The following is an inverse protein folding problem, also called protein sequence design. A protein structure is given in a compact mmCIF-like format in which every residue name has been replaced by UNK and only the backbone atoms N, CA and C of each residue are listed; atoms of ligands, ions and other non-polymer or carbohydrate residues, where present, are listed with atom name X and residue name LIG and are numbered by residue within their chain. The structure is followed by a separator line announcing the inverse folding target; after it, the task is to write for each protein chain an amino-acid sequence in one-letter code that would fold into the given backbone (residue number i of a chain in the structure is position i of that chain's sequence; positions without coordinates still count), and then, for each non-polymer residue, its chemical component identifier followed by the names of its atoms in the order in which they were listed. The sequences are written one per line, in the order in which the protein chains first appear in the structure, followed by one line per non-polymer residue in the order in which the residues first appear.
data_IF_727248064136
#
_entry.id   IF_727248064136
#
_cell.length_a   1.000
_cell.length_b   1.000
_cell.length_c   1.000
_cell.angle_alpha   90.00
_cell.angle_beta   90.00
_cell.angle_gamma   90.00
#
_symmetry.space_group_name_H-M   'P 1'
#
loop_
_entity.id
_entity.type
_entity.pdbx_description
1 polymer ?
#
# COMPACT_ATOMS: atom_id res chain seq x y z
N UNK A 1 18.90 16.23 39.49
CA UNK A 1 18.28 15.54 38.25
C UNK A 1 19.50 14.41 38.10
N UNK A 2 19.39 12.93 38.08
CA UNK A 2 20.33 12.32 37.77
C UNK A 2 20.40 12.54 35.66
N UNK A 3 21.83 12.83 35.17
CA UNK A 3 22.29 12.42 34.13
C UNK A 3 22.27 11.43 33.24
N UNK A 4 21.58 11.08 32.54
CA UNK A 4 21.76 9.78 31.19
C UNK A 4 22.80 10.84 30.37
N UNK A 5 23.96 9.74 30.20
CA UNK A 5 24.72 10.35 29.03
C UNK A 5 23.67 9.86 27.68
N UNK A 6 23.78 11.34 26.55
CA UNK A 6 22.90 10.72 25.32
C UNK A 6 23.76 9.62 24.48
N UNK A 7 24.39 8.97 24.37
CA UNK A 7 25.30 7.85 23.83
C UNK A 7 24.77 6.90 24.70
N UNK A 8 24.51 6.50 25.71
CA UNK A 8 23.11 5.72 26.40
C UNK A 8 22.01 5.66 25.81
N UNK A 9 21.65 6.64 25.81
CA UNK A 9 20.07 6.68 25.29
C UNK A 9 20.05 6.30 23.58
N UNK A 10 21.27 6.74 23.27
CA UNK A 10 20.85 6.27 22.00
C UNK A 10 21.53 4.66 21.53
N UNK A 11 22.15 3.90 22.70
CA UNK A 11 22.05 2.59 22.15
C UNK A 11 20.67 1.61 22.93
N UNK A 12 20.18 2.32 24.14
CA UNK A 12 18.95 1.87 24.74
C UNK A 12 17.86 1.37 23.63
N UNK A 13 18.12 3.07 22.44
CA UNK A 13 16.46 3.22 21.36
C UNK A 13 17.08 2.03 20.48
N UNK A 14 18.48 1.71 19.99
CA UNK A 14 18.76 0.12 19.28
C UNK A 14 17.95 -0.95 19.36
N UNK A 15 17.32 -1.26 20.89
CA UNK A 15 17.40 -2.33 21.23
C UNK A 15 15.50 -2.71 20.35
N UNK A 16 15.10 -3.35 19.82
CA UNK A 16 13.83 -3.40 19.27
C UNK A 16 12.58 -4.58 19.98
N UNK A 17 11.70 -4.46 20.45
CA UNK A 17 10.29 -4.81 21.27
C UNK A 17 11.26 -6.65 20.92
N UNK A 18 10.97 -6.88 19.72
CA UNK A 18 11.22 -8.87 19.79
C UNK A 18 12.21 -9.28 20.24
N UNK A 19 13.77 -8.10 20.07
CA UNK A 19 14.79 -8.56 21.13
C UNK A 19 14.95 -8.10 22.39
N UNK A 20 14.44 -7.15 22.62
CA UNK A 20 13.70 -7.29 23.98
C UNK A 20 13.06 -8.89 25.00
N UNK A 21 12.21 -8.98 24.02
CA UNK A 21 11.42 -9.79 24.76
C UNK A 21 11.80 -11.74 24.75
N UNK A 22 12.48 -11.58 23.23
CA UNK A 22 12.94 -13.03 23.43
C UNK A 22 14.71 -13.15 24.63
N UNK A 23 15.12 -12.42 24.93
CA UNK A 23 16.24 -12.02 25.41
C UNK A 23 15.77 -12.00 27.10
N UNK A 24 14.87 -11.28 27.67
CA UNK A 24 15.17 -10.36 28.86
C UNK A 24 13.19 -11.32 29.30
N UNK A 25 12.35 -11.13 28.30
CA UNK A 25 10.97 -11.24 28.89
C UNK A 25 10.46 -12.86 27.86
N UNK A 26 11.00 -13.67 27.75
CA UNK A 26 10.63 -14.80 26.37
C UNK A 26 9.30 -15.40 27.00
N UNK A 27 9.11 -15.70 28.05
CA UNK A 27 7.79 -16.09 28.68
C UNK A 27 6.37 -15.45 28.19
N UNK A 28 6.77 -13.59 27.93
CA UNK A 28 5.23 -12.63 27.49
C UNK A 28 5.64 -12.92 25.60
N UNK A 29 6.72 -13.80 25.51
CA UNK A 29 6.29 -13.71 23.99
C UNK A 29 5.74 -15.00 23.54
N UNK A 30 4.78 -14.33 22.37
CA UNK A 30 3.70 -15.76 22.04
C UNK A 30 3.95 -15.72 20.59
N UNK A 31 3.92 -16.66 19.52
CA UNK A 31 3.80 -16.69 18.24
C UNK A 31 2.35 -16.56 17.56
N UNK A 32 2.56 -15.58 16.72
CA UNK A 32 1.00 -15.30 16.60
C UNK A 32 0.68 -16.25 15.19
N UNK A 33 1.30 -15.52 13.95
CA UNK A 33 1.26 -16.49 12.61
C UNK A 33 2.36 -15.36 11.47
N UNK A 34 2.79 -16.59 11.01
CA UNK A 34 3.95 -15.87 9.98
C UNK A 34 5.17 -14.95 10.88
N UNK A 35 5.62 -14.36 10.61
CA UNK A 35 6.58 -13.66 11.13
C UNK A 35 5.99 -12.10 12.03
N UNK A 36 4.48 -12.50 12.97
CA UNK A 36 4.21 -11.56 13.60
C UNK A 36 4.16 -12.64 15.32
N UNK A 37 4.59 -11.66 16.23
CA UNK A 37 4.38 -12.52 17.38
C UNK A 37 3.54 -11.52 18.17
N UNK A 38 2.92 -12.10 19.37
CA UNK A 38 2.49 -11.39 20.41
C UNK A 38 2.72 -11.45 21.73
N UNK A 39 1.91 -11.03 22.49
CA UNK A 39 2.46 -10.82 24.42
C UNK A 39 1.50 -11.53 24.98
N UNK A 40 1.83 -12.58 25.58
CA UNK A 40 0.85 -13.03 26.92
C UNK A 40 -0.36 -12.36 27.57
N UNK A 41 0.29 -10.89 28.01
CA UNK A 41 -0.72 -9.80 28.23
C UNK A 41 -1.01 -9.40 27.42
N UNK A 42 -0.75 -9.02 26.74
CA UNK A 42 -1.88 -8.72 25.45
C UNK A 42 -1.91 -8.70 23.92
N UNK A 43 -3.07 -9.77 23.89
CA UNK A 43 -2.98 -10.20 22.76
C UNK A 43 -3.17 -9.22 21.62
N UNK A 44 -3.75 -8.52 21.73
CA UNK A 44 -3.88 -7.54 21.03
C UNK A 44 -2.62 -6.57 20.23
N UNK A 45 -1.31 -6.94 21.28
CA UNK A 45 -0.55 -6.34 20.89
C UNK A 45 0.13 -7.07 19.82
N UNK A 46 0.65 -6.52 18.55
CA UNK A 46 1.14 -7.47 17.54
C UNK A 46 2.36 -6.31 17.30
N UNK A 47 4.04 -7.70 17.21
CA UNK A 47 5.09 -7.09 16.80
C UNK A 47 5.54 -8.42 15.29
N UNK A 48 5.94 -7.12 14.76
CA UNK A 48 6.60 -7.50 13.27
C UNK A 48 7.24 -6.61 12.82
N UNK A 49 8.19 -6.32 11.70
CA UNK A 49 9.48 -5.94 10.67
C UNK A 49 9.70 -4.93 11.92
N UNK A 50 10.22 -5.85 13.19
CA UNK A 50 10.96 -4.38 14.06
C UNK A 50 10.42 -3.06 14.69
N UNK A 51 8.74 -3.35 14.75
CA UNK A 51 7.79 -2.56 14.79
C UNK A 51 6.93 -3.07 15.82
N UNK A 52 6.07 -2.58 16.60
CA UNK A 52 4.50 -2.84 17.16
C UNK A 52 3.73 -2.26 17.30
N UNK A 53 2.67 -2.68 17.32
CA UNK A 53 0.84 -1.95 17.50
C UNK A 53 0.06 -2.71 18.37
N UNK A 54 -0.06 -1.82 19.36
CA UNK A 54 -1.50 -2.27 20.45
C UNK A 54 -2.53 -1.56 19.71
N UNK A 55 -3.28 -2.60 19.64
CA UNK A 55 -4.25 -1.91 18.58
C UNK A 55 -5.67 -1.60 19.05
N UNK A 56 -5.91 -2.27 20.56
CA UNK A 56 -7.20 -1.74 21.26
C UNK A 56 -7.10 -0.31 21.99
N UNK A 57 -5.43 -0.37 22.03
CA UNK A 57 -4.92 1.30 22.76
C UNK A 57 -4.74 2.52 21.75
N UNK A 58 -4.76 1.50 20.02
CA UNK A 58 -3.93 2.75 19.04
C UNK A 58 -2.93 3.26 19.32
N UNK A 59 -1.51 2.55 20.02
CA UNK A 59 -0.23 2.82 20.22
C UNK A 59 0.32 1.95 19.57
N UNK A 60 1.53 2.64 19.27
CA UNK A 60 2.99 1.73 18.25
C UNK A 60 4.03 2.01 18.93
N UNK A 61 5.37 1.68 18.50
CA UNK A 61 6.45 1.68 19.16
C UNK A 61 7.24 1.47 18.00
N UNK A 62 8.74 1.66 17.75
CA UNK A 62 9.98 0.46 17.19
C UNK A 62 10.44 -0.08 18.20
N UNK A 63 11.25 0.50 19.02
CA UNK A 63 11.66 0.05 20.43
C UNK A 63 11.18 -0.61 21.72
N UNK A 64 11.97 -1.19 22.44
CA UNK A 64 11.67 -2.21 23.73
C UNK A 64 11.80 -0.49 24.81
N UNK A 65 12.35 0.26 24.67
CA UNK A 65 11.92 1.47 25.39
C UNK A 65 10.50 2.33 25.39
N UNK A 66 9.91 2.01 24.20
CA UNK A 66 8.86 2.86 23.78
C UNK A 66 7.79 1.96 24.32
N UNK A 67 8.29 0.44 24.32
CA UNK A 67 6.86 -0.30 24.97
C UNK A 67 7.00 -0.61 26.31
N UNK A 68 8.17 -0.25 27.11
CA UNK A 68 8.16 -0.24 28.94
C UNK A 68 7.30 1.29 28.46
N UNK A 69 7.72 1.97 28.57
CA UNK A 69 7.27 3.47 28.83
C UNK A 69 5.54 3.37 28.37
N UNK A 70 4.94 2.82 27.25
CA UNK A 70 3.90 3.04 26.26
C UNK A 70 2.79 2.40 26.90
N UNK A 71 2.97 0.69 27.25
CA UNK A 71 2.42 -0.81 27.45
C UNK A 71 2.54 -0.56 28.74
N UNK A 72 4.06 -1.04 29.59
CA UNK A 72 4.85 -1.32 30.85
C UNK A 72 4.76 -0.04 32.03
N UNK A 73 3.94 1.19 31.38
CA UNK A 73 3.74 2.24 32.41
C UNK A 73 5.01 2.89 33.35
N UNK A 74 6.66 2.65 32.83
CA UNK A 74 7.88 2.87 33.40
C UNK A 74 7.81 4.60 33.04
N UNK A 75 8.58 5.42 33.76
CA UNK A 75 8.88 6.53 33.51
C UNK A 75 10.20 6.39 32.31
N UNK A 76 10.39 7.63 31.70
CA UNK A 76 11.73 7.46 30.56
C UNK A 76 13.41 6.97 31.27
N UNK A 77 13.05 7.29 32.99
CA UNK A 77 14.62 7.20 33.62
C UNK A 77 14.61 5.62 33.53
N UNK A 78 13.41 5.52 34.31
CA UNK A 78 13.48 3.87 34.62
C UNK A 78 13.66 2.60 33.47
N UNK A 79 12.46 2.98 32.40
CA UNK A 79 13.26 2.50 31.24
C UNK A 79 14.60 2.05 30.81
N UNK A 80 15.21 3.45 30.42
CA UNK A 80 16.90 3.32 30.43
C UNK A 80 17.33 2.69 31.29
N UNK A 81 17.52 3.10 32.67
CA UNK A 81 18.04 1.85 33.55
C UNK A 81 17.96 0.68 33.32
N UNK A 82 16.80 0.10 33.02
CA UNK A 82 16.56 -1.22 33.55
C UNK A 82 17.21 -1.79 32.00
N UNK A 83 17.14 -1.47 30.91
CA UNK A 83 17.34 -1.76 29.77
C UNK A 83 19.02 -1.57 29.23
N UNK A 84 19.68 -0.41 30.12
CA UNK A 84 20.98 -0.44 30.08
C UNK A 84 21.85 -1.49 31.20
N UNK A 85 21.26 -1.82 32.52
CA UNK A 85 21.06 -2.80 33.39
C UNK A 85 21.20 -4.11 32.65
N UNK A 86 20.00 -4.75 31.93
CA UNK A 86 20.06 -5.99 31.72
C UNK A 86 21.07 -6.09 30.36
N UNK A 87 21.40 -5.04 29.78
CA UNK A 87 22.02 -5.18 28.34
C UNK A 87 23.71 -5.49 29.08
N UNK A 88 23.77 -4.48 29.96
CA UNK A 88 25.36 -4.92 30.63
C UNK A 88 25.78 -6.21 31.08
N UNK A 89 24.35 -6.56 32.02
CA UNK A 89 24.33 -7.93 32.81
C UNK A 89 24.16 -9.09 31.98
N UNK A 90 23.71 -9.60 30.86
CA UNK A 90 23.33 -9.91 29.85
C UNK A 90 23.02 -9.05 28.30
N UNK A 91 24.41 -9.39 27.83
CA UNK A 91 24.86 -8.79 26.27
C UNK A 91 23.44 -9.16 25.65
N UNK A 92 22.35 -8.58 24.88
CA UNK A 92 21.83 -9.20 24.05
C UNK A 92 22.00 -10.19 22.62
N UNK A 93 21.67 -10.99 22.97
CA UNK A 93 22.16 -11.28 21.14
C UNK A 93 21.19 -11.66 20.63
N UNK A 94 21.83 -10.10 19.48
CA UNK A 94 20.65 -9.66 18.41
C UNK A 94 20.17 -10.45 17.35
N UNK A 95 19.12 -11.14 17.48
CA UNK A 95 18.85 -11.83 16.58
C UNK A 95 18.71 -11.03 15.06
N UNK A 96 19.25 -11.36 14.35
CA UNK A 96 19.45 -10.57 12.85
C UNK A 96 18.14 -11.34 12.45
N UNK A 97 17.00 -11.13 12.31
CA UNK A 97 16.13 -11.17 11.39
C UNK A 97 16.07 -10.16 10.10
N UNK A 98 17.45 -10.33 9.71
CA UNK A 98 16.91 -9.33 8.48
C UNK A 98 17.83 -10.22 7.63
N UNK A 99 17.33 -11.90 7.67
CA UNK A 99 17.07 -12.29 6.70
C UNK A 99 16.17 -11.76 6.21
N UNK A 100 16.12 -10.88 5.05
CA UNK A 100 15.13 -10.74 4.22
C UNK A 100 14.30 -12.16 3.29
N UNK A 101 13.14 -12.61 4.43
CA UNK A 101 12.45 -13.79 4.00
C UNK A 101 11.84 -13.07 2.65
N UNK A 102 11.81 -13.49 1.25
CA UNK A 102 11.17 -12.96 0.18
C UNK A 102 9.48 -12.96 0.83
N UNK A 103 9.11 -11.56 0.60
CA UNK A 103 7.88 -11.50 0.67
C UNK A 103 7.25 -12.39 -0.30
N UNK A 104 6.77 -13.39 0.24
CA UNK A 104 6.11 -14.09 -0.76
C UNK A 104 4.71 -13.40 -0.93
N UNK A 105 4.43 -12.81 -2.31
CA UNK A 105 2.67 -12.66 -2.56
C UNK A 105 2.02 -13.56 -2.31
N UNK A 106 0.75 -13.03 -1.10
CA UNK A 106 -0.17 -14.08 -0.40
C UNK A 106 -1.03 -13.77 -1.19
N UNK A 107 -1.74 -14.35 -2.55
CA UNK A 107 -2.73 -13.81 -3.58
C UNK A 107 -4.09 -14.12 -3.38
N UNK A 108 -5.13 -13.77 -2.98
CA UNK A 108 -6.40 -14.05 -2.63
C UNK A 108 -6.68 -15.44 -3.49
N UNK A 109 -7.27 -16.39 -2.53
CA UNK A 109 -8.03 -17.45 -3.54
C UNK A 109 -8.92 -17.21 -4.34
N UNK A 110 -8.66 -17.34 -6.14
CA UNK A 110 -9.57 -17.49 -7.09
C UNK A 110 -11.00 -18.36 -6.54
N UNK A 111 -12.40 -17.29 -7.04
CA UNK A 111 -13.70 -17.80 -7.28
C UNK A 111 -13.55 -18.38 -8.53
N UNK A 112 -14.94 -19.57 -8.49
CA UNK A 112 -15.15 -20.20 -9.53
C UNK A 112 -15.39 -19.64 -10.61
N UNK A 113 -16.03 -18.70 -10.93
CA UNK A 113 -16.32 -17.00 -11.96
C UNK A 113 -16.11 -15.77 -11.54
N UNK A 114 -16.03 -15.38 -12.42
CA UNK A 114 -15.67 -13.42 -12.36
C UNK A 114 -16.87 -12.89 -12.64
N UNK A 115 -18.29 -13.39 -12.23
CA UNK A 115 -19.25 -12.97 -12.81
C UNK A 115 -19.54 -11.63 -12.26
N UNK A 116 -19.62 -11.66 -10.80
CA UNK A 116 -19.67 -10.10 -9.81
C UNK A 116 -18.77 -8.96 -10.13
N UNK A 117 -17.47 -9.30 -10.33
CA UNK A 117 -16.15 -8.76 -11.28
C UNK A 117 -16.30 -8.19 -12.22
N UNK A 118 -16.84 -8.70 -13.58
CA UNK A 118 -17.36 -8.25 -14.75
C UNK A 118 -18.66 -7.11 -14.63
N UNK A 119 -19.43 -7.32 -13.83
CA UNK A 119 -21.12 -6.76 -13.87
C UNK A 119 -20.83 -5.33 -12.76
N UNK A 120 -19.71 -5.59 -11.56
CA UNK A 120 -18.94 -4.57 -11.29
C UNK A 120 -17.57 -3.36 -12.05
N UNK A 121 -17.33 -4.38 -12.71
CA UNK A 121 -16.29 -3.37 -13.71
C UNK A 121 -17.31 -2.47 -15.08
N UNK A 122 -17.69 -3.18 -15.90
CA UNK A 122 -19.44 -2.89 -16.69
C UNK A 122 -20.05 -1.54 -15.67
N UNK A 123 -20.51 -2.18 -14.48
CA UNK A 123 -21.31 -1.13 -14.34
C UNK A 123 -20.64 0.09 -13.92
N UNK A 124 -19.07 0.12 -13.79
CA UNK A 124 -18.09 1.02 -13.75
C UNK A 124 -17.61 1.93 -14.89
N UNK A 125 -18.32 1.42 -15.95
CA UNK A 125 -18.57 1.98 -17.25
C UNK A 125 -17.03 0.98 -18.49
N UNK A 126 -16.46 0.57 -17.71
CA UNK A 126 -15.18 0.04 -18.39
C UNK A 126 -15.66 -0.92 -19.36
N UNK A 127 -15.20 -0.92 -20.61
CA UNK A 127 -15.50 -2.03 -22.21
C UNK A 127 -15.20 -3.13 -21.62
N UNK A 128 -15.86 -4.11 -22.14
CA UNK A 128 -16.10 -6.02 -22.31
C UNK A 128 -14.89 -6.19 -22.64
N UNK A 129 -14.03 -5.56 -23.76
CA UNK A 129 -12.47 -6.32 -24.12
C UNK A 129 -11.71 -5.98 -23.27
N UNK A 130 -12.03 -5.05 -22.67
CA UNK A 130 -10.59 -4.40 -21.72
C UNK A 130 -11.06 -5.27 -20.52
N UNK A 131 -12.23 -5.50 -19.94
CA UNK A 131 -12.47 -6.46 -18.80
C UNK A 131 -11.97 -7.78 -19.03
N UNK A 132 -12.46 -8.33 -20.41
CA UNK A 132 -12.25 -9.60 -21.21
C UNK A 132 -10.56 -9.92 -20.83
N UNK A 133 -9.95 -8.47 -21.76
CA UNK A 133 -8.53 -9.43 -21.68
C UNK A 133 -7.79 -8.83 -20.24
N UNK A 134 -8.08 -8.63 -19.39
CA UNK A 134 -7.56 -8.74 -18.23
C UNK A 134 -7.66 -9.90 -17.15
N UNK A 135 -8.93 -10.63 -17.70
CA UNK A 135 -9.49 -11.78 -16.92
C UNK A 135 -8.37 -12.81 -17.72
N UNK A 136 -8.41 -12.94 -18.98
CA UNK A 136 -7.83 -13.92 -19.65
C UNK A 136 -6.09 -13.61 -19.26
N UNK A 137 -6.03 -12.28 -19.13
CA UNK A 137 -4.21 -12.82 -19.25
C UNK A 137 -3.99 -12.40 -17.65
N UNK A 138 -5.05 -12.80 -16.43
CA UNK A 138 -4.77 -13.14 -14.97
C UNK A 138 -4.56 -11.78 -14.30
N UNK A 139 -4.44 -10.74 -14.50
CA UNK A 139 -4.88 -8.94 -14.27
C UNK A 139 -5.75 -9.13 -13.55
N UNK A 140 -7.32 -9.38 -13.93
CA UNK A 140 -8.09 -9.18 -12.60
C UNK A 140 -8.55 -10.39 -12.67
N UNK A 141 -9.15 -10.85 -11.49
CA UNK A 141 -9.84 -11.64 -11.11
C UNK A 141 -11.30 -11.68 -9.86
N UNK A 142 -11.83 -12.13 -9.67
CA UNK A 142 -12.24 -12.36 -8.50
C UNK A 142 -12.21 -13.02 -7.10
N UNK A 143 -12.13 -12.57 -5.91
CA UNK A 143 -11.75 -13.34 -4.84
C UNK A 143 -12.93 -13.90 -4.14
N UNK A 144 -12.41 -15.69 -3.89
CA UNK A 144 -13.74 -16.34 -3.38
C UNK A 144 -14.40 -15.85 -2.06
N UNK A 145 -13.85 -15.40 -0.92
CA UNK A 145 -14.20 -14.78 0.04
C UNK A 145 -14.89 -14.17 0.19
N UNK A 146 -13.95 -12.65 -0.78
CA UNK A 146 -14.98 -11.31 -0.05
C UNK A 146 -15.76 -10.87 -1.69
N UNK A 147 -15.70 -11.89 -2.61
CA UNK A 147 -15.88 -11.19 -3.81
C UNK A 147 -15.29 -9.65 -4.28
N UNK A 148 -14.37 -9.65 -4.08
CA UNK A 148 -13.04 -8.56 -4.16
C UNK A 148 -13.10 -8.37 -5.67
N UNK A 149 -12.64 -7.46 -6.70
CA UNK A 149 -12.08 -7.57 -7.88
C UNK A 149 -10.62 -7.64 -7.14
N UNK A 150 -9.68 -8.42 -7.53
CA UNK A 150 -8.58 -8.69 -7.45
C UNK A 150 -7.56 -8.01 -8.81
N UNK A 151 -6.93 -6.88 -8.78
CA UNK A 151 -6.10 -6.05 -9.55
C UNK A 151 -4.78 -6.38 -9.60
N UNK A 152 -4.15 -7.87 -10.31
CA UNK A 152 -2.45 -8.22 -10.21
C UNK A 152 -1.79 -7.71 -10.95
N UNK A 153 -0.41 -6.63 -10.67
CA UNK A 153 0.55 -6.94 -10.95
C UNK A 153 1.66 -7.73 -11.06
N UNK A 154 2.33 -7.60 -12.03
CA UNK A 154 3.01 -8.91 -12.72
C UNK A 154 4.59 -8.38 -12.88
N UNK A 155 5.50 -9.78 -13.01
CA UNK A 155 6.94 -9.44 -13.73
C UNK A 155 7.14 -10.11 -14.61
N UNK A 156 8.10 -9.67 -15.91
CA UNK A 156 7.98 -9.82 -17.47
C UNK A 156 7.65 -10.81 -17.78
N UNK A 157 8.13 -12.26 -16.76
CA UNK A 157 7.58 -13.54 -17.09
C UNK A 157 6.18 -13.56 -16.23
N UNK A 158 5.18 -12.81 -16.95
CA UNK A 158 3.83 -12.61 -15.64
C UNK A 158 3.38 -13.90 -15.09
N UNK A 159 4.81 -13.65 -13.53
CA UNK A 159 4.73 -13.37 -12.29
C UNK A 159 4.12 -12.84 -11.54
N UNK A 160 2.77 -13.26 -10.38
CA UNK A 160 1.99 -12.27 -9.76
C UNK A 160 3.13 -11.17 -8.90
N UNK A 161 3.58 -10.18 -8.85
CA UNK A 161 4.18 -9.86 -7.55
C UNK A 161 3.63 -8.83 -7.17
N UNK A 162 2.42 -8.30 -7.18
CA UNK A 162 1.18 -6.83 -6.55
C UNK A 162 -0.21 -7.74 -7.00
N UNK A 163 -0.93 -7.26 -5.68
CA UNK A 163 -2.26 -7.55 -6.27
C UNK A 163 -3.26 -6.18 -5.35
N UNK A 164 -3.77 -5.28 -5.77
CA UNK A 164 -4.76 -4.62 -5.20
C UNK A 164 -6.22 -5.13 -4.80
N UNK A 165 -6.73 -5.13 -4.20
CA UNK A 165 -8.15 -5.64 -3.98
C UNK A 165 -9.24 -4.35 -3.76
N UNK A 166 -10.26 -4.40 -4.21
CA UNK A 166 -11.38 -3.20 -4.58
C UNK A 166 -12.52 -4.35 -3.82
N UNK A 167 -13.66 -4.17 -3.50
CA UNK A 167 -14.38 -4.69 -2.61
C UNK A 167 -15.53 -4.15 -3.30
N UNK A 168 -16.27 -5.05 -3.71
CA UNK A 168 -17.62 -4.55 -5.03
C UNK A 168 -19.16 -4.46 -4.26
N UNK A 169 -19.73 -3.77 -4.57
CA UNK A 169 -20.61 -3.02 -3.37
C UNK A 169 -20.35 -2.57 -2.18
N UNK A 170 -19.23 -2.26 -1.40
CA UNK A 170 -18.97 -1.54 -0.72
C UNK A 170 -17.36 -0.95 -0.70
N UNK A 171 -16.76 0.25 0.26
CA UNK A 171 -15.80 1.02 0.32
C UNK A 171 -14.52 0.37 0.25
N UNK A 172 -14.44 -0.92 0.15
CA UNK A 172 -13.32 -1.66 0.73
C UNK A 172 -12.13 -1.38 -0.06
N UNK A 173 -10.89 -1.12 0.09
CA UNK A 173 -9.53 -0.99 -0.95
C UNK A 173 -8.74 -1.31 -0.04
N UNK A 174 -7.66 -2.30 -0.18
CA UNK A 174 -6.79 -2.84 0.56
C UNK A 174 -5.54 -3.36 -0.75
N UNK A 175 -4.64 -4.34 0.10
CA UNK A 175 -3.52 -4.62 -0.75
C UNK A 175 -3.36 -6.45 -0.50
N UNK A 176 -2.90 -7.16 -1.24
CA UNK A 176 -2.67 -8.28 -0.58
C UNK A 176 -0.83 -8.28 0.01
N UNK A 177 -1.40 -9.56 0.87
CA UNK A 177 0.00 -9.62 1.84
C UNK A 177 1.33 -10.04 1.00
N UNK A 178 2.55 -9.09 1.22
CA UNK A 178 3.71 -9.72 0.06
C UNK A 178 3.74 -8.69 -0.89
N UNK A 179 2.84 -7.79 -1.75
CA UNK A 179 2.63 -7.20 -2.19
C UNK A 179 3.98 -5.95 -2.84
N UNK A 180 4.64 -5.94 -4.17
CA UNK A 180 5.59 -5.41 -4.53
C UNK A 180 5.16 -3.97 -5.04
N UNK A 181 5.18 -2.99 -4.80
CA UNK A 181 4.59 -1.64 -5.47
C UNK A 181 5.54 -1.21 -6.45
N UNK A 182 6.59 -2.22 -6.62
CA UNK A 182 7.30 -1.71 -8.32
C UNK A 182 6.55 -2.32 -9.31
N UNK A 183 5.81 -3.67 -8.80
CA UNK A 183 5.26 -4.23 -10.14
C UNK A 183 3.66 -4.03 -9.93
N UNK A 184 3.09 -2.73 -9.43
CA UNK A 184 1.58 -2.42 -9.69
C UNK A 184 1.17 -2.58 -10.89
N UNK A 185 0.09 -2.96 -11.01
CA UNK A 185 -0.95 -2.84 -12.01
C UNK A 185 -0.57 -2.02 -13.33
N UNK A 186 -0.38 -2.92 -14.30
CA UNK A 186 0.09 -1.91 -15.81
C UNK A 186 -0.42 -2.54 -16.69
N UNK A 187 -0.36 -2.09 -17.58
CA UNK A 187 -1.05 -2.44 -19.10
C UNK A 187 0.05 -1.81 -20.10
N UNK A 188 0.98 -2.37 -20.48
CA UNK A 188 2.11 -2.38 -21.24
C UNK A 188 2.08 -2.09 -23.08
N UNK A 189 2.30 -1.34 -23.75
CA UNK A 189 2.35 -1.07 -24.84
C UNK A 189 2.41 -2.37 -25.41
N UNK A 190 1.94 -2.98 -26.57
CA UNK A 190 2.14 -4.46 -27.54
C UNK A 190 3.96 -3.79 -28.15
N UNK A 191 3.96 -2.78 -28.71
CA UNK A 191 4.83 -2.48 -29.58
C UNK A 191 5.85 -1.41 -28.75
N UNK A 192 7.37 -1.19 -28.44
CA UNK A 192 7.57 -0.03 -28.34
C UNK A 192 7.35 1.38 -28.73
N UNK A 193 7.18 1.88 -27.17
CA UNK A 193 6.44 3.31 -27.43
C UNK A 193 7.37 4.13 -26.30
N UNK A 194 7.19 5.38 -26.96
CA UNK A 194 7.86 6.50 -25.79
C UNK A 194 7.16 7.05 -24.64
N UNK A 195 5.89 6.82 -24.84
CA UNK A 195 4.89 7.62 -23.37
C UNK A 195 4.33 6.32 -22.99
N UNK A 196 4.40 7.07 -21.00
CA UNK A 196 3.89 6.17 -20.40
C UNK A 196 3.16 7.23 -19.43
N UNK A 197 1.69 6.60 -19.40
CA UNK A 197 0.01 7.25 -18.92
C UNK A 197 0.32 6.54 -16.99
N UNK A 198 0.08 8.00 -16.41
CA UNK A 198 0.25 7.01 -14.97
C UNK A 198 -1.45 7.42 -14.43
N UNK A 199 -1.85 6.83 -13.70
CA UNK A 199 -2.74 6.95 -12.75
C UNK A 199 -3.08 6.64 -11.57
N UNK A 200 -3.89 7.22 -10.79
CA UNK A 200 -4.31 6.75 -9.24
C UNK A 200 -4.26 5.43 -8.95
N UNK A 201 -5.09 4.80 -9.68
CA UNK A 201 -5.51 3.50 -9.63
C UNK A 201 -5.90 2.36 -10.80
N UNK A 202 -5.91 1.22 -10.95
CA UNK A 202 -6.09 0.69 -11.68
C UNK A 202 -7.60 0.25 -12.22
N UNK A 203 -8.57 0.96 -11.52
CA UNK A 203 -9.58 1.46 -12.15
C UNK A 203 -9.78 2.98 -13.00
N UNK A 204 -9.05 4.08 -12.57
CA UNK A 204 -8.54 5.25 -13.42
C UNK A 204 -7.92 4.60 -14.92
N UNK A 205 -6.68 3.52 -14.54
CA UNK A 205 -6.35 3.13 -15.56
C UNK A 205 -7.41 2.72 -16.95
N UNK A 206 -8.02 1.57 -16.07
CA UNK A 206 -9.43 0.77 -17.17
C UNK A 206 -10.06 1.89 -18.12
N UNK A 207 -10.12 3.09 -17.15
CA UNK A 207 -11.54 4.10 -17.52
C UNK A 207 -10.74 4.82 -18.86
N UNK A 208 -9.68 5.43 -18.60
CA UNK A 208 -8.98 5.91 -20.02
C UNK A 208 -8.62 4.63 -20.98
N UNK A 209 -8.32 3.96 -20.51
CA UNK A 209 -8.45 2.76 -21.92
C UNK A 209 -9.42 2.60 -22.17
N UNK A 210 -10.80 2.40 -21.53
CA UNK A 210 -12.14 3.04 -22.61
C UNK A 210 -12.53 3.79 -23.02
N UNK A 211 -11.79 5.33 -22.10
CA UNK A 211 -11.89 6.28 -23.02
C UNK A 211 -11.46 6.53 -24.29
N UNK A 212 -10.40 5.60 -24.25
CA UNK A 212 -9.13 5.59 -25.51
C UNK A 212 -9.99 5.28 -26.86
N UNK A 213 -10.96 3.80 -26.41
CA UNK A 213 -11.21 3.16 -27.30
C UNK A 213 -12.41 3.61 -28.22
N UNK A 214 -13.02 4.23 -27.22
CA UNK A 214 -14.11 5.15 -27.41
C UNK A 214 -13.78 6.25 -28.45
N UNK A 215 -12.58 6.91 -27.86
CA UNK A 215 -12.46 8.05 -29.17
C UNK A 215 -11.78 7.40 -30.53
N UNK A 216 -11.83 5.77 -30.50
CA UNK A 216 -11.80 5.25 -32.01
C UNK A 216 -9.83 4.54 -31.72
N UNK A 217 -9.30 5.09 -31.10
CA UNK A 217 -8.01 4.79 -30.73
C UNK A 217 -7.53 3.30 -30.32
N UNK A 218 -6.41 2.49 -30.78
CA UNK A 218 -5.91 1.26 -29.77
C UNK A 218 -5.52 1.82 -28.44
N UNK A 219 -6.36 1.45 -27.25
CA UNK A 219 -5.88 1.77 -25.95
C UNK A 219 -4.92 0.71 -25.30
N UNK A 220 -4.05 -0.50 -26.14
CA UNK A 220 -3.02 -0.54 -25.66
C UNK A 220 -1.61 0.11 -26.57
N UNK A 221 -1.72 0.93 -27.33
CA UNK A 221 -0.40 1.68 -27.83
C UNK A 221 0.60 2.00 -27.26
N UNK A 222 -0.07 3.11 -26.27
CA UNK A 222 0.74 3.24 -24.81
C UNK A 222 0.86 2.70 -23.46
N UNK A 223 1.95 2.51 -22.69
CA UNK A 223 1.77 2.41 -21.59
C UNK A 223 1.33 2.60 -20.68
N UNK A 224 0.39 2.13 -20.26
CA UNK A 224 -0.53 2.38 -18.96
C UNK A 224 -0.22 2.01 -17.69
N UNK A 225 0.08 2.64 -16.46
CA UNK A 225 0.50 2.62 -15.02
C UNK A 225 -0.38 3.04 -14.20
N UNK A 226 -0.41 2.27 -13.48
CA UNK A 226 -1.35 2.33 -12.07
C UNK A 226 -0.09 2.50 -10.81
N UNK A 227 -0.15 3.32 -9.89
CA UNK A 227 0.61 3.82 -8.75
C UNK A 227 0.23 3.39 -7.59
N UNK A 228 -0.55 2.36 -7.22
CA UNK A 228 -1.06 1.64 -6.51
C UNK A 228 -1.41 2.57 -5.73
N UNK A 229 -1.90 3.77 -5.63
CA UNK A 229 -2.68 4.69 -4.62
C UNK A 229 -1.74 6.12 -4.22
N UNK A 230 -1.76 7.01 -4.45
CA UNK A 230 -1.40 8.71 -3.91
C UNK A 230 -0.79 9.06 -2.72
N UNK A 231 0.18 8.82 -1.88
CA UNK A 231 0.38 9.44 -1.01
C UNK A 231 0.34 11.26 -0.74
N UNK A 232 0.49 11.52 0.72
CA UNK A 232 0.19 13.10 0.42
C UNK A 232 2.29 13.38 0.70
N UNK A 233 2.60 13.96 -0.14
CA UNK A 233 4.36 14.07 -0.45
C UNK A 233 4.83 14.47 0.78
N UNK A 234 6.14 14.44 0.97
CA UNK A 234 6.29 15.11 2.09
C UNK A 234 6.51 16.73 2.05
N UNK A 235 6.38 17.31 3.08
CA UNK A 235 6.50 18.56 3.92
C UNK A 235 7.55 19.63 2.54
N UNK A 236 8.58 18.55 2.28
CA UNK A 236 9.70 19.41 1.20
C UNK A 236 9.17 18.45 -0.02
N UNK A 237 9.26 19.07 -1.29
CA UNK A 237 8.91 18.50 -2.30
C UNK A 237 9.32 17.67 -2.72
N UNK A 238 10.96 18.24 -3.27
CA UNK A 238 11.96 18.35 -3.35
C UNK A 238 12.79 16.79 -3.09
N UNK A 239 12.17 16.56 -1.54
CA UNK A 239 12.63 15.21 -0.73
C UNK A 239 11.79 14.31 -1.47
N UNK A 240 10.77 14.58 -2.35
CA UNK A 240 9.68 13.16 -2.73
C UNK A 240 10.70 12.14 -3.63
N UNK A 241 10.54 11.02 -3.47
CA UNK A 241 11.13 9.91 -4.06
C UNK A 241 10.42 9.70 -5.37
N UNK A 242 10.35 9.50 -6.40
CA UNK A 242 9.92 8.42 -7.73
C UNK A 242 9.23 7.45 -7.04
N UNK A 243 7.87 7.16 -7.62
CA UNK A 243 7.24 5.99 -7.14
C UNK A 243 8.07 4.70 -7.89
N UNK A 244 7.58 4.02 -6.61
CA UNK A 244 9.04 3.08 -6.72
C UNK A 244 8.45 1.91 -8.37
N UNK A 245 6.83 1.99 -9.19
CA UNK A 245 6.31 1.24 -10.31
C UNK A 245 7.07 2.37 -10.96
N UNK A 246 6.72 3.74 -11.13
CA UNK A 246 7.86 4.54 -12.47
C UNK A 246 8.66 4.25 -12.28
N UNK A 247 9.81 4.21 -11.77
CA UNK A 247 11.28 3.93 -11.26
C UNK A 247 11.52 2.61 -11.69
N UNK A 248 10.86 1.75 -11.66
CA UNK A 248 10.99 0.02 -12.38
C UNK A 248 10.63 0.26 -14.20
N UNK A 249 9.17 0.70 -14.23
CA UNK A 249 9.31 1.21 -15.52
C UNK A 249 10.23 1.82 -16.15
N UNK A 250 10.80 3.11 -16.04
CA UNK A 250 11.84 3.95 -16.65
C UNK A 250 12.79 2.86 -16.76
N UNK A 251 12.92 1.97 -16.25
CA UNK A 251 14.18 0.99 -16.10
C UNK A 251 14.34 -0.05 -17.28
N UNK A 252 12.84 -0.65 -17.47
CA UNK A 252 12.10 -1.37 -18.53
C UNK A 252 11.81 -0.86 -19.28
N UNK A 253 11.85 0.24 -19.81
CA UNK A 253 11.60 0.54 -20.89
C UNK A 253 12.07 2.47 -21.16
N UNK A 254 13.49 1.87 -21.24
CA UNK A 254 14.81 3.28 -21.72
C UNK A 254 13.94 3.99 -22.49
N UNK A 255 13.13 3.45 -23.41
CA UNK A 255 12.74 4.21 -24.91
C UNK A 255 11.53 5.30 -24.25
N UNK A 256 11.19 5.53 -22.75
CA UNK A 256 10.24 6.50 -23.01
C UNK A 256 10.87 7.43 -22.31
N UNK A 257 10.09 8.58 -22.94
CA UNK A 257 10.54 9.98 -22.96
C UNK A 257 9.85 11.22 -22.26
N UNK A 258 8.24 10.28 -22.52
CA UNK A 258 6.86 10.94 -22.22
C UNK A 258 6.28 10.46 -21.31
N UNK A 259 5.73 11.63 -19.98
CA UNK A 259 4.91 11.16 -18.62
C UNK A 259 4.06 11.66 -18.73
N UNK A 260 3.08 11.01 -18.97
CA UNK A 260 1.80 11.67 -18.36
C UNK A 260 0.70 11.39 -17.09
N UNK A 261 0.90 12.28 -16.29
CA UNK A 261 0.06 12.26 -15.21
C UNK A 261 -1.46 12.80 -15.48
N UNK A 262 -2.10 11.86 -14.96
CA UNK A 262 -3.55 11.27 -15.00
C UNK A 262 -4.17 11.27 -13.68
N UNK A 263 -3.48 11.98 -12.53
CA UNK A 263 -3.60 11.83 -10.85
C UNK A 263 -5.09 12.47 -10.26
N UNK A 264 -5.80 12.42 -9.36
CA UNK A 264 -6.73 12.72 -9.46
C UNK A 264 -6.95 13.76 -9.14
N UNK A 265 -8.11 14.73 -9.18
CA UNK A 265 -8.66 16.24 -9.12
C UNK A 265 -9.08 16.74 -7.64
N UNK A 266 -8.04 15.71 -6.60
CA UNK A 266 -8.12 16.34 -5.53
C UNK A 266 -6.96 16.92 -4.87
N UNK A 267 -7.12 17.31 -3.53
CA UNK A 267 -5.34 18.15 -3.03
C UNK A 267 -4.55 16.73 -3.14
N UNK A 268 -4.75 15.25 -2.98
CA UNK A 268 -3.92 14.64 -2.96
C UNK A 268 -3.28 14.39 -3.93
N UNK A 269 -4.35 13.98 -4.80
CA UNK A 269 -3.94 14.17 -6.43
C UNK A 269 -2.99 14.81 -7.12
N UNK A 270 -3.44 15.99 -6.82
CA UNK A 270 -2.52 17.40 -7.39
C UNK A 270 -1.30 17.58 -6.66
N UNK A 271 -1.00 17.25 -5.32
CA UNK A 271 0.07 17.08 -4.39
C UNK A 271 0.97 16.32 -5.35
N UNK A 272 0.67 15.27 -5.20
CA UNK A 272 1.39 14.14 -5.78
C UNK A 272 1.75 14.31 -7.48
N UNK A 273 1.05 14.91 -7.90
CA UNK A 273 1.20 15.46 -9.69
C UNK A 273 2.52 16.23 -9.50
N UNK A 274 2.36 17.73 -8.42
CA UNK A 274 3.42 18.73 -8.40
C UNK A 274 5.11 17.94 -8.05
N UNK A 275 4.62 16.89 -6.78
CA UNK A 275 6.01 16.32 -6.43
C UNK A 275 6.60 15.22 -7.38
N UNK A 276 6.05 14.34 -8.14
CA UNK A 276 6.38 13.29 -9.08
C UNK A 276 7.08 14.65 -10.17
N UNK A 277 6.44 15.87 -10.71
CA UNK A 277 6.90 16.19 -11.58
C UNK A 277 8.32 16.97 -10.95
N UNK A 278 8.82 17.70 -10.01
CA UNK A 278 9.89 17.92 -9.59
C UNK A 278 10.35 16.86 -9.29
N UNK A 279 10.49 15.41 -8.98
CA UNK A 279 11.71 14.84 -8.70
C UNK A 279 11.92 13.89 -9.87
N UNK A 280 11.36 13.86 -11.27
CA UNK A 280 11.94 13.27 -12.14
C UNK A 280 12.95 14.19 -12.88
N UNK A 281 13.83 13.36 -13.60
CA UNK A 281 14.74 14.09 -14.39
C UNK A 281 14.27 15.09 -15.78
N UNK A 282 14.85 15.88 -15.53
CA UNK A 282 14.93 16.98 -16.86
C UNK A 282 14.64 16.49 -18.02
N UNK A 283 15.29 14.64 -18.66
CA UNK A 283 15.36 14.53 -19.64
C UNK A 283 14.15 14.16 -20.42
N UNK A 284 13.08 13.94 -19.19
CA UNK A 284 11.35 13.54 -19.42
C UNK A 284 10.53 14.46 -19.13
N UNK A 285 9.86 14.64 -20.66
CA UNK A 285 8.96 15.42 -20.65
C UNK A 285 7.97 14.83 -20.02
N UNK A 286 7.14 15.97 -19.00
CA UNK A 286 6.24 15.52 -18.15
C UNK A 286 4.68 16.35 -18.78
N UNK A 287 3.82 15.66 -18.25
CA UNK A 287 2.64 15.96 -18.66
C UNK A 287 1.77 15.94 -18.07
N UNK A 288 0.93 17.46 -17.32
CA UNK A 288 -0.06 16.86 -16.47
C UNK A 288 -1.81 17.31 -17.00
N UNK A 289 -2.34 15.76 -17.07
CA UNK A 289 -3.60 15.55 -17.90
C UNK A 289 -4.68 15.14 -16.82
N UNK A 290 -5.14 16.07 -16.06
CA UNK A 290 -6.36 15.70 -14.77
C UNK A 290 -7.63 15.54 -15.65
N UNK A 291 -8.22 13.95 -14.99
CA UNK A 291 -9.80 14.46 -15.35
C UNK A 291 -10.23 15.62 -15.57
N UNK A 292 -10.87 16.64 -17.18
CA UNK A 292 -11.64 17.50 -17.28
C UNK A 292 -13.29 17.56 -16.52
N UNK A 293 -13.36 16.84 -15.99
CA UNK A 293 -14.57 16.01 -15.14
C UNK A 293 -14.80 15.28 -14.25
N UNK A 294 -15.34 15.43 -13.15
CA UNK A 294 -15.24 14.49 -12.06
C UNK A 294 -13.84 14.78 -11.24
N UNK A 295 -13.70 13.85 -10.10
CA UNK A 295 -13.27 13.81 -8.95
C UNK A 295 -11.47 12.62 -10.56
N UNK A 296 -11.94 11.99 -10.68
CA UNK A 296 -10.70 10.85 -10.75
C UNK A 296 -11.69 10.35 -12.33
N UNK A 297 -10.53 9.68 -13.40
CA UNK A 297 -10.79 8.66 -14.55
C UNK A 297 -12.25 8.17 -14.98
N UNK A 298 -12.68 7.33 -13.75
CA UNK A 298 -13.51 6.56 -13.72
C UNK A 298 -14.52 7.63 -13.87
N UNK A 299 -14.71 8.40 -12.95
CA UNK A 299 -15.83 9.47 -12.76
C UNK A 299 -15.98 10.27 -14.07
N UNK A 300 -14.65 11.01 -14.59
CA UNK A 300 -15.07 11.24 -15.97
C UNK A 300 -15.36 10.42 -17.11
N UNK A 301 -14.74 9.10 -17.06
CA UNK A 301 -15.71 7.69 -18.35
C UNK A 301 -17.57 7.45 -17.85
N UNK A 302 -17.97 8.33 -16.32
CA UNK A 302 -19.19 7.55 -16.21
C UNK A 302 -20.13 8.73 -16.49
N UNK A 303 -19.46 9.82 -16.61
CA UNK A 303 -20.18 10.74 -16.68
C UNK A 303 -20.37 11.10 -18.44
N UNK A 304 -19.23 10.38 -19.51
CA UNK A 304 -19.29 10.41 -20.97
C UNK A 304 -20.57 9.38 -20.86
N UNK A 305 -20.85 8.43 -20.65
CA UNK A 305 -21.89 7.45 -20.27
C UNK A 305 -22.85 7.27 -19.66
N UNK A 306 -23.31 8.90 -19.11
CA UNK A 306 -24.19 9.35 -18.95
C UNK A 306 -24.77 8.11 -17.66
N UNK A 307 -23.53 7.29 -17.02
CA UNK A 307 -23.56 6.49 -15.83
C UNK A 307 -24.15 6.56 -14.16
N UNK A 308 -24.18 6.36 -13.40
CA UNK A 308 -24.16 7.25 -12.29
C UNK A 308 -22.97 6.63 -11.62
N UNK A 309 -22.58 7.99 -10.84
CA UNK A 309 -20.90 8.19 -10.53
C UNK A 309 -21.00 7.62 -8.80
N UNK A 310 -20.22 6.52 -8.87
CA UNK A 310 -20.04 5.71 -7.51
C UNK A 310 -19.03 6.63 -6.53
N UNK A 311 -19.76 7.41 -5.84
CA UNK A 311 -19.61 8.48 -4.24
C UNK A 311 -19.07 7.78 -2.88
N UNK A 312 -17.84 7.60 -2.86
CA UNK A 312 -17.49 7.00 -1.69
C UNK A 312 -18.48 7.74 -0.67
N UNK A 313 -18.76 6.87 0.28
CA UNK A 313 -19.33 7.77 1.63
C UNK A 313 -17.78 7.63 2.62
N UNK A 314 -18.15 8.55 3.07
CA UNK A 314 -16.71 8.77 4.00
C UNK A 314 -17.25 8.71 5.34
N UNK A 315 -16.51 7.90 5.96
CA UNK A 315 -17.07 7.19 7.07
C UNK A 315 -16.62 8.96 7.74
N UNK A 316 -17.61 9.26 8.13
CA UNK A 316 -17.85 9.91 9.12
C UNK A 316 -17.14 9.52 10.41
N UNK A 317 -16.23 10.17 11.16
CA UNK A 317 -16.26 9.43 12.60
C UNK A 317 -17.44 9.62 13.63
N UNK A 318 -18.08 8.36 13.47
CA UNK A 318 -19.48 8.60 14.25
C UNK A 318 -18.66 8.02 15.51
N UNK A 319 -18.21 8.71 16.33
CA UNK A 319 -17.74 8.07 17.60
C UNK A 319 -19.17 6.70 18.15
N UNK A 320 -18.59 5.61 18.06
CA UNK A 320 -19.12 4.45 18.50
C UNK A 320 -18.86 4.31 19.97
N UNK A 321 -19.34 5.28 20.96
CA UNK A 321 -20.22 4.58 22.30
C UNK A 321 -20.79 3.98 22.50
N UNK A 322 -20.97 2.25 22.61
CA UNK A 322 -21.84 1.22 22.18
C UNK A 322 -21.11 -0.23 22.67
N UNK A 323 -20.46 -0.26 23.90
CA UNK A 323 -19.98 -1.39 23.86
C UNK A 323 -21.27 -1.80 24.65
N UNK A 324 -21.64 -2.96 24.26
CA UNK A 324 -22.68 -3.67 24.24
C UNK A 324 -21.96 -5.29 24.85
N UNK A 325 -22.18 -5.40 26.52
CA UNK A 325 -21.49 -6.86 27.67
C UNK A 325 -22.28 -8.03 26.40
N UNK A 326 -21.49 -8.90 26.08
CA UNK A 326 -22.00 -10.10 25.85
C UNK A 326 -21.56 -10.64 27.49
N UNK A 327 -21.90 -10.79 28.28
CA UNK A 327 -22.10 -11.81 29.64
C UNK A 327 -22.39 -13.27 29.11
N UNK A 328 -21.68 -13.79 29.86
CA UNK A 328 -21.76 -15.20 30.06
C UNK A 328 -21.96 -15.25 31.44
#
# INVERSE_FOLDING_TARGET
MPYIPPSVVQEVKRMDLLTYLKNYEPYELVHFSGNTYTTRTHDSLKISNGKWMWWSQRTGGRSALDYLIKVRGYSFLEAVELLAERANIQPPLFVSENVPMEKQLLLPKKNQDDQKVIAYLLGRGIDKEIIQFCLESGRVYESAFHHNVVFVGMDEKDNPKYAALRGIGISFIGEANGSDKNYSFSIFAEKSNDTVHLFESAIDLLSYATLQKLDGKEWRREHLLSLAGVYQPAKEIEKSKVPAALARTLKMHPEVKTIVLHLDNDRIGRLATKAISAVLPKQYQVKDVPPKQGKDYNDLLCIKLNLAITKREKRTKKNMSGYEKYER
#
